data_IF_989649786439
#
_entry.id   IF_989649786439
#
_cell.length_a   1.000
_cell.length_b   1.000
_cell.length_c   1.000
_cell.angle_alpha   90.00
_cell.angle_beta   90.00
_cell.angle_gamma   90.00
#
_symmetry.space_group_name_H-M   'P 1'
#
loop_
_entity.id
_entity.type
_entity.pdbx_description
1 polymer ?
#
# COMPACT_ATOMS: atom_id res chain seq x y z
N UNK A 1 -10.63 10.85 -12.32
CA UNK A 1 -11.59 10.07 -11.05
C UNK A 1 -11.33 10.05 -10.65
N UNK A 2 -10.32 9.38 -9.70
CA UNK A 2 -9.70 9.76 -9.06
C UNK A 2 -9.38 10.84 -8.41
N UNK A 3 -8.52 11.92 -9.08
CA UNK A 3 -7.93 12.82 -8.58
C UNK A 3 -9.23 13.97 -8.11
N UNK A 4 -10.25 13.90 -9.26
CA UNK A 4 -11.78 14.45 -8.51
C UNK A 4 -12.07 14.27 -7.24
N UNK A 5 -12.22 12.70 -7.17
CA UNK A 5 -12.81 12.56 -5.99
C UNK A 5 -11.69 12.61 -4.59
N UNK A 6 -10.06 13.10 -4.45
CA UNK A 6 -9.48 13.31 -3.99
C UNK A 6 -10.11 14.91 -3.48
N UNK A 7 -9.99 16.22 -4.93
CA UNK A 7 -10.56 17.07 -4.80
C UNK A 7 -11.66 17.33 -4.05
N UNK A 8 -12.58 16.58 -3.93
CA UNK A 8 -13.93 16.53 -3.23
C UNK A 8 -13.95 16.05 -2.21
N UNK A 9 -12.75 15.97 -1.25
CA UNK A 9 -12.64 15.14 0.28
C UNK A 9 -13.15 13.58 0.47
N UNK A 10 -13.62 12.94 -0.52
CA UNK A 10 -13.95 11.86 -0.60
C UNK A 10 -13.13 10.33 -0.23
N UNK A 11 -12.27 11.19 -0.19
CA UNK A 11 -11.24 9.96 0.33
C UNK A 11 -10.29 10.24 1.85
N UNK A 12 -10.65 8.94 2.96
CA UNK A 12 -10.32 9.30 4.15
C UNK A 12 -8.97 8.17 3.79
N UNK A 13 -7.35 8.79 4.84
CA UNK A 13 -6.32 8.08 4.48
C UNK A 13 -6.12 7.72 5.53
N UNK A 14 -5.52 6.64 5.81
CA UNK A 14 -5.19 5.92 7.15
C UNK A 14 -3.72 4.78 6.38
N UNK A 15 -2.77 5.37 7.86
CA UNK A 15 -1.65 4.96 7.74
C UNK A 15 -1.61 3.30 8.14
N UNK A 16 -1.19 2.46 7.50
CA UNK A 16 -1.33 0.92 7.77
C UNK A 16 -0.10 0.42 8.16
N UNK A 17 0.25 -0.62 9.16
CA UNK A 17 1.58 -1.10 9.16
C UNK A 17 0.83 -2.60 8.75
N UNK A 18 1.54 -3.06 7.58
CA UNK A 18 1.41 -4.16 6.34
C UNK A 18 1.76 -4.89 6.99
N UNK A 19 3.03 -5.26 6.88
CA UNK A 19 4.28 -5.76 7.59
C UNK A 19 5.06 -5.55 8.53
N UNK A 20 5.93 -6.26 9.82
CA UNK A 20 6.56 -5.79 10.66
C UNK A 20 7.34 -4.70 10.44
N UNK A 21 6.99 -3.74 10.94
CA UNK A 21 7.70 -2.69 10.98
C UNK A 21 7.65 -1.52 9.60
N UNK A 22 7.02 -2.49 8.34
CA UNK A 22 6.70 -1.08 7.28
C UNK A 22 5.18 -1.14 7.11
N UNK A 23 5.27 0.03 6.43
CA UNK A 23 4.06 1.20 6.66
C UNK A 23 3.36 1.45 5.50
N UNK A 24 2.64 1.29 5.16
CA UNK A 24 1.77 2.22 4.27
C UNK A 24 0.40 3.17 4.32
N UNK A 25 0.76 4.64 3.51
CA UNK A 25 -0.51 5.35 3.59
C UNK A 25 -1.46 4.79 2.55
N UNK A 26 -3.23 4.50 3.10
CA UNK A 26 -3.86 4.04 1.56
C UNK A 26 -5.06 5.06 1.79
N UNK A 27 -5.79 5.24 0.73
CA UNK A 27 -6.86 6.06 1.13
C UNK A 27 -8.08 4.74 1.11
N UNK A 28 -9.14 4.79 1.49
CA UNK A 28 -10.49 4.48 1.63
C UNK A 28 -10.40 3.13 0.21
N UNK A 29 -10.72 3.79 -0.57
CA UNK A 29 -10.76 2.95 -1.74
C UNK A 29 -9.40 2.05 -2.29
N UNK A 30 -8.02 2.64 -1.82
CA UNK A 30 -6.63 1.61 -2.27
C UNK A 30 -6.88 0.39 -1.13
N UNK A 31 -6.98 0.53 0.22
CA UNK A 31 -7.10 -0.35 0.68
C UNK A 31 -8.09 -1.42 0.48
N UNK A 32 -9.20 -1.60 0.06
CA UNK A 32 -9.62 -2.80 -0.56
C UNK A 32 -9.04 -2.97 -1.57
N UNK A 33 -8.51 -2.24 -2.28
CA UNK A 33 -7.73 -2.86 -3.86
C UNK A 33 -6.62 -3.50 -3.11
N UNK A 34 -5.96 -3.41 -2.26
CA UNK A 34 -4.36 -3.48 -1.42
C UNK A 34 -4.30 -4.46 -1.06
N UNK A 35 -5.78 -4.90 -0.14
CA UNK A 35 -6.28 -6.30 0.52
C UNK A 35 -6.36 -7.54 -1.12
N UNK A 36 -6.37 -7.21 -1.76
CA UNK A 36 -6.57 -8.38 -2.80
C UNK A 36 -5.78 -8.90 -3.76
N UNK A 37 -4.41 -8.09 -3.50
CA UNK A 37 -2.83 -8.49 -4.03
C UNK A 37 -2.64 -10.16 -3.48
N UNK A 38 -2.35 -10.17 -4.36
CA UNK A 38 -1.33 -11.65 -4.44
C UNK A 38 -0.16 -11.60 -3.26
N UNK A 39 -0.33 -12.55 -2.24
CA UNK A 39 0.73 -12.19 -1.30
C UNK A 39 2.47 -12.57 -1.49
N UNK A 40 2.20 -13.46 -2.70
CA UNK A 40 3.52 -13.99 -3.03
C UNK A 40 4.43 -12.90 -3.45
N UNK A 41 3.36 -11.81 -4.17
CA UNK A 41 4.37 -10.36 -4.73
C UNK A 41 4.96 -9.84 -3.87
N UNK A 42 4.92 -9.88 -2.29
CA UNK A 42 5.30 -9.29 -1.39
C UNK A 42 6.56 -10.32 -0.14
N UNK A 43 6.79 -11.69 -0.81
CA UNK A 43 7.46 -12.78 -0.61
C UNK A 43 6.82 -13.50 0.38
N UNK A 44 5.65 -13.38 0.76
CA UNK A 44 4.97 -14.25 1.63
C UNK A 44 4.66 -15.87 1.21
N UNK A 45 4.61 -16.86 1.64
CA UNK A 45 4.64 -18.23 1.62
C UNK A 45 3.32 -18.34 0.86
N UNK A 46 3.08 -19.54 -0.08
CA UNK A 46 2.24 -19.88 -0.86
C UNK A 46 0.84 -19.73 0.31
N UNK A 47 -0.59 -19.87 -0.30
CA UNK A 47 -1.55 -19.62 0.37
C UNK A 47 -1.67 -18.70 2.02
N UNK A 48 -0.90 -17.99 2.26
CA UNK A 48 -0.63 -16.87 2.81
C UNK A 48 -1.84 -16.04 2.32
N UNK A 49 -2.61 -14.85 3.41
CA UNK A 49 -3.81 -14.18 3.26
C UNK A 49 -3.14 -13.10 3.39
N UNK A 50 -3.08 -11.93 2.77
CA UNK A 50 -3.27 -10.55 3.01
C UNK A 50 -4.31 -9.77 3.09
N UNK A 51 -5.06 -9.70 3.98
CA UNK A 51 -6.36 -9.10 3.87
C UNK A 51 -6.09 -8.00 4.97
N UNK A 52 -7.46 -7.19 4.70
CA UNK A 52 -7.15 -5.92 5.59
C UNK A 52 -7.40 -6.33 7.18
N UNK A 53 -8.15 -7.46 7.81
CA UNK A 53 -7.88 -7.78 8.88
C UNK A 53 -6.58 -7.91 9.47
N UNK A 54 -5.68 -7.86 8.68
CA UNK A 54 -4.08 -8.42 8.83
C UNK A 54 -3.17 -6.83 8.84
N UNK A 55 -3.88 -5.85 8.20
CA UNK A 55 -3.45 -4.13 8.23
C UNK A 55 -3.52 -4.14 9.70
N UNK A 56 -2.87 -3.41 10.57
CA UNK A 56 -2.83 -2.73 11.74
C UNK A 56 -3.36 -1.29 11.26
N UNK A 57 -3.89 -0.76 12.23
CA UNK A 57 -4.25 0.94 11.67
C UNK A 57 -3.44 1.51 12.46
N UNK A 58 -2.47 2.17 12.11
CA UNK A 58 -1.58 3.36 12.86
C UNK A 58 -2.13 4.45 13.30
N UNK A 59 -2.82 5.16 11.80
CA UNK A 59 -3.08 6.61 12.31
C UNK A 59 -3.98 7.09 10.91
N UNK A 60 -4.86 7.67 11.70
CA UNK A 60 -5.42 8.58 10.20
C UNK A 60 -4.54 9.92 9.74
N UNK A 61 -4.87 9.70 8.76
CA UNK A 61 -3.58 10.96 7.59
C UNK A 61 -4.80 12.22 7.19
N UNK A 62 -4.42 13.07 8.09
CA UNK A 62 -5.29 14.65 7.82
C UNK A 62 -4.98 15.68 6.33
N UNK A 63 -3.33 15.19 6.44
CA UNK A 63 -3.11 16.26 5.37
C UNK A 63 -2.28 15.44 4.19
N UNK A 64 -2.81 14.44 3.82
CA UNK A 64 -2.45 13.73 2.90
C UNK A 64 -2.27 14.38 1.25
N UNK A 65 -1.30 14.61 1.23
CA UNK A 65 -1.04 15.43 -0.23
C UNK A 65 -0.16 14.99 -1.56
N UNK A 66 -0.83 15.13 -2.54
CA UNK A 66 -0.38 14.20 -3.83
C UNK A 66 1.42 14.49 -4.39
N UNK A 67 2.10 13.83 -4.33
CA UNK A 67 3.43 13.83 -4.14
C UNK A 67 4.22 13.65 -6.06
N UNK A 68 4.77 13.82 -6.38
CA UNK A 68 5.48 13.30 -7.50
C UNK A 68 6.64 11.93 -7.20
N UNK A 69 6.55 11.13 -7.75
CA UNK A 69 7.14 9.96 -7.37
C UNK A 69 7.83 9.41 -9.08
N UNK A 70 8.33 8.89 -9.33
CA UNK A 70 9.36 8.48 -10.18
C UNK A 70 8.24 6.60 -10.47
N UNK A 71 8.35 6.49 -11.62
CA UNK A 71 7.64 5.23 -11.97
C UNK A 71 8.34 4.44 -12.81
N UNK A 72 8.26 2.85 -12.83
CA UNK A 72 8.79 2.39 -13.73
C UNK A 72 7.95 1.85 -15.30
N UNK A 73 8.56 2.35 -16.36
CA UNK A 73 8.03 2.41 -17.40
C UNK A 73 7.39 1.11 -18.33
N UNK A 74 7.93 -0.41 -17.38
CA UNK A 74 7.60 -1.35 -17.64
C UNK A 74 6.58 -2.23 -16.94
N UNK A 75 6.75 -2.05 -15.87
CA UNK A 75 5.51 -2.20 -14.64
C UNK A 75 4.26 -1.38 -14.17
N UNK A 76 4.78 0.24 -14.53
CA UNK A 76 4.14 0.90 -14.25
C UNK A 76 3.76 1.21 -12.89
N UNK A 77 4.36 0.64 -11.61
CA UNK A 77 3.98 0.76 -10.42
C UNK A 77 5.29 2.30 -10.32
N UNK A 78 4.70 2.91 -9.59
CA UNK A 78 5.68 3.89 -8.45
C UNK A 78 6.92 3.60 -7.68
N UNK A 79 8.01 4.21 -7.67
CA UNK A 79 9.71 3.63 -7.25
C UNK A 79 9.00 3.14 -5.54
N UNK A 80 8.69 4.27 -4.50
CA UNK A 80 8.43 4.38 -3.55
C UNK A 80 7.62 2.85 -3.32
N UNK A 81 6.26 2.70 -4.01
CA UNK A 81 5.56 1.16 -4.28
C UNK A 81 6.45 -0.25 -4.31
N UNK A 82 7.42 -0.48 -4.98
CA UNK A 82 8.44 -0.91 -5.77
C UNK A 82 9.30 -0.73 -4.39
N UNK A 83 9.92 -0.11 -4.05
CA UNK A 83 10.89 -0.03 -2.85
C UNK A 83 10.03 -0.75 -1.81
N UNK A 84 9.12 -0.58 -0.79
CA UNK A 84 8.45 -1.09 -0.09
C UNK A 84 7.73 -2.92 -0.57
N UNK A 85 7.96 -3.35 -1.52
CA UNK A 85 7.75 -4.36 -2.09
C UNK A 85 8.77 -5.39 -1.95
N UNK A 86 9.74 -4.42 -2.61
CA UNK A 86 11.50 -5.02 -1.86
C UNK A 86 11.71 -5.57 -0.49
N UNK A 87 11.31 -4.20 0.32
CA UNK A 87 11.69 -4.65 1.71
C UNK A 87 10.56 -5.59 2.15
N UNK A 88 9.56 -5.73 1.65
CA UNK A 88 8.46 -6.54 2.19
C UNK A 88 9.14 -7.51 1.69
N UNK A 89 9.45 -8.49 0.77
CA UNK A 89 10.08 -9.68 0.00
C UNK A 89 11.60 -9.56 1.17
N UNK A 90 12.34 -9.12 1.64
CA UNK A 90 13.58 -9.19 1.79
C UNK A 90 13.07 -9.53 3.49
N UNK A 91 12.10 -9.01 4.17
CA UNK A 91 11.93 -9.67 5.31
C UNK A 91 11.22 -10.57 5.58
N UNK A 92 10.99 -11.63 4.32
CA UNK A 92 10.17 -13.31 4.23
C UNK A 92 11.51 -13.60 3.27
N UNK A 93 12.22 -13.87 3.41
CA UNK A 93 13.31 -14.30 2.59
C UNK A 93 14.31 -14.97 3.26
N UNK A 94 13.17 -16.03 4.20
CA UNK A 94 13.95 -17.13 5.40
C UNK A 94 13.56 -18.29 4.55
#
# INVERSE_FOLDING_TARGET
>A
MELAHWRDEKHHFTEYEVFSGLRLTLCNFCDVDFSSYNPEFFGLPPKSKLGLSKMNVSRAVSDASPGIDKFCSHCGYRLAFLRFVQRARELHAS
#
